data_IF_500765270615
#
_entry.id   IF_500765270615
#
_cell.length_a   1.000
_cell.length_b   1.000
_cell.length_c   1.000
_cell.angle_alpha   90.00
_cell.angle_beta   90.00
_cell.angle_gamma   90.00
#
_symmetry.space_group_name_H-M   'P 1'
#
loop_
_entity.id
_entity.type
_entity.pdbx_description
1 polymer ?
#
# COMPACT_ATOMS: atom_id res chain seq x y z
N UNK A 1 -20.09 28.28 12.55
CA UNK A 1 -18.69 27.81 13.13
C UNK A 1 -17.58 29.39 12.77
N UNK A 2 -17.01 29.55 14.05
CA UNK A 2 -16.29 31.11 13.57
C UNK A 2 -14.97 30.81 12.97
N UNK A 3 -14.49 30.73 12.23
CA UNK A 3 -13.43 30.81 11.93
C UNK A 3 -11.78 31.08 12.68
N UNK A 4 -11.01 30.37 13.03
CA UNK A 4 -9.52 30.79 14.15
C UNK A 4 -8.72 30.72 12.45
N UNK A 5 -8.34 32.00 12.59
CA UNK A 5 -6.98 32.31 11.74
C UNK A 5 -5.45 31.98 12.34
N UNK A 6 -4.30 31.62 12.43
CA UNK A 6 -3.41 31.24 12.49
C UNK A 6 -2.10 31.66 11.67
N UNK A 7 -1.26 32.82 11.69
CA UNK A 7 -0.24 32.69 11.47
C UNK A 7 0.69 31.83 11.98
N UNK A 8 1.80 30.64 11.61
CA UNK A 8 2.89 30.59 11.67
C UNK A 8 4.13 31.14 11.80
N UNK A 9 4.98 31.39 12.80
CA UNK A 9 5.85 32.30 12.12
C UNK A 9 7.39 31.86 12.95
N UNK A 10 7.53 31.05 12.14
CA UNK A 10 9.34 30.02 12.10
C UNK A 10 10.51 30.82 12.96
N UNK A 11 11.06 30.56 13.36
CA UNK A 11 12.44 31.64 13.96
C UNK A 11 13.30 31.63 12.46
N UNK A 12 13.47 33.10 12.39
CA UNK A 12 14.60 34.02 11.87
C UNK A 12 16.18 33.50 11.47
N UNK A 13 16.98 32.74 12.16
CA UNK A 13 17.68 31.83 11.83
C UNK A 13 17.71 30.37 11.44
N UNK A 14 16.61 29.98 11.69
CA UNK A 14 16.64 28.65 11.25
C UNK A 14 15.40 28.76 9.70
N UNK A 15 15.16 29.88 9.55
CA UNK A 15 14.61 30.18 7.95
C UNK A 15 15.73 30.77 7.58
N UNK A 16 16.77 31.10 7.63
CA UNK A 16 17.75 31.69 7.32
C UNK A 16 18.70 30.64 6.79
N UNK A 17 19.30 29.20 7.83
CA UNK A 17 19.61 28.42 7.80
C UNK A 17 19.10 27.35 6.47
N UNK A 18 17.70 27.11 6.63
CA UNK A 18 17.37 26.74 5.57
C UNK A 18 17.11 27.34 4.08
N UNK A 19 17.18 28.75 3.93
CA UNK A 19 17.52 29.47 2.85
C UNK A 19 19.04 29.37 2.01
N UNK A 20 19.86 29.86 2.47
CA UNK A 20 21.21 29.05 3.08
C UNK A 20 21.75 28.27 1.99
N UNK A 21 21.43 27.01 2.60
CA UNK A 21 21.31 25.67 2.34
C UNK A 21 20.69 24.99 1.05
N UNK A 22 19.62 25.82 0.84
CA UNK A 22 18.48 25.49 -0.62
C UNK A 22 19.00 26.21 -1.68
N UNK A 23 19.21 27.54 -1.15
CA UNK A 23 19.55 28.25 -2.42
C UNK A 23 18.03 28.86 -3.07
N UNK A 24 16.54 28.59 -1.73
CA UNK A 24 15.50 28.98 -1.63
C UNK A 24 15.34 30.42 -1.28
N UNK A 25 13.91 30.74 -1.61
CA UNK A 25 13.31 31.54 -1.47
C UNK A 25 12.78 31.71 0.19
N UNK A 26 12.97 33.04 1.05
CA UNK A 26 12.37 32.65 2.60
C UNK A 26 11.07 32.50 2.98
N UNK A 27 9.95 32.32 1.90
CA UNK A 27 8.68 32.12 1.76
C UNK A 27 8.61 30.39 1.67
N UNK A 28 9.63 29.83 0.88
CA UNK A 28 9.56 28.88 0.42
C UNK A 28 10.00 28.01 2.14
N UNK A 29 11.49 28.52 3.01
CA UNK A 29 11.76 27.76 3.77
C UNK A 29 11.05 27.82 5.32
N UNK A 30 10.33 29.35 4.87
CA UNK A 30 8.91 29.52 5.95
C UNK A 30 8.45 28.12 5.76
N UNK A 31 7.55 28.00 4.50
CA UNK A 31 6.40 26.36 4.20
C UNK A 31 6.98 25.24 4.86
N UNK A 32 8.35 24.97 4.08
CA UNK A 32 8.86 23.71 4.75
C UNK A 32 8.79 23.95 6.21
N UNK A 33 9.90 24.67 7.15
CA UNK A 33 9.35 24.47 8.67
C UNK A 33 7.99 24.43 9.32
N UNK A 34 6.97 25.46 8.35
CA UNK A 34 5.86 25.09 9.02
C UNK A 34 5.31 23.89 8.97
N UNK A 35 5.44 22.94 8.29
CA UNK A 35 5.39 21.10 7.61
C UNK A 35 6.23 20.41 8.34
N UNK A 36 6.99 20.92 9.41
CA UNK A 36 7.95 20.62 10.26
C UNK A 36 9.25 19.67 9.60
N UNK A 37 9.36 20.30 8.45
CA UNK A 37 10.79 20.23 7.57
C UNK A 37 11.87 21.16 7.70
N UNK A 38 12.11 20.98 8.71
CA UNK A 38 13.25 22.22 9.37
C UNK A 38 14.82 21.59 9.49
N UNK A 39 14.79 21.19 8.52
CA UNK A 39 17.08 20.65 8.83
C UNK A 39 16.96 20.60 6.99
N UNK A 40 17.81 20.85 6.55
CA UNK A 40 18.45 20.95 5.20
C UNK A 40 18.31 19.33 4.41
N UNK A 41 18.58 18.40 5.42
CA UNK A 41 18.45 17.16 5.35
C UNK A 41 16.94 16.79 4.85
N UNK A 42 16.34 16.99 5.67
CA UNK A 42 15.27 16.52 5.54
C UNK A 42 14.17 17.37 4.62
N UNK A 43 14.40 18.71 3.94
CA UNK A 43 14.26 19.17 3.08
C UNK A 43 14.70 18.78 1.71
N UNK A 44 16.13 18.14 1.27
CA UNK A 44 16.11 18.13 0.45
C UNK A 44 15.77 16.31 -0.28
N UNK A 45 15.57 15.91 1.11
CA UNK A 45 14.74 14.34 0.76
C UNK A 45 13.31 14.31 0.21
N UNK A 46 12.60 15.78 1.27
CA UNK A 46 11.21 16.07 0.24
C UNK A 46 10.95 16.53 -0.67
N UNK A 47 12.11 17.46 -1.20
CA UNK A 47 11.76 17.95 -2.01
C UNK A 47 12.28 17.21 -3.67
N UNK A 48 13.34 16.19 -3.34
CA UNK A 48 13.91 15.36 -4.47
C UNK A 48 13.74 13.83 -3.79
N UNK A 49 12.34 13.50 -3.53
CA UNK A 49 11.63 11.44 -3.30
C UNK A 49 12.76 10.84 -3.94
N UNK A 50 13.84 10.06 -3.60
CA UNK A 50 14.42 9.31 -3.81
C UNK A 50 14.26 7.63 -3.35
N UNK A 51 14.41 6.71 -4.22
CA UNK A 51 14.05 5.10 -3.49
C UNK A 51 15.47 5.07 -2.61
N UNK A 52 16.25 5.42 -3.09
CA UNK A 52 17.41 5.10 -2.19
C UNK A 52 17.47 6.05 -0.71
N UNK A 53 15.95 6.52 -0.51
CA UNK A 53 16.16 7.11 1.21
C UNK A 53 14.79 6.17 1.77
N UNK A 54 14.55 4.89 0.77
CA UNK A 54 13.72 3.94 1.93
C UNK A 54 13.78 3.36 3.07
N UNK A 55 13.68 3.54 3.88
CA UNK A 55 13.94 2.80 5.29
C UNK A 55 13.85 1.17 5.09
N UNK A 56 14.92 0.79 5.75
CA UNK A 56 14.52 -0.54 5.61
C UNK A 56 13.23 -1.72 5.84
N UNK A 57 12.37 -1.98 5.24
CA UNK A 57 10.97 -2.70 5.61
C UNK A 57 10.87 -4.04 6.72
N UNK A 58 12.12 -4.49 6.65
CA UNK A 58 12.28 -5.40 7.31
C UNK A 58 12.36 -5.14 8.84
N UNK A 59 12.40 -3.84 9.10
CA UNK A 59 11.94 -3.66 10.52
C UNK A 59 10.45 -3.92 11.11
N UNK A 60 9.63 -3.93 10.19
CA UNK A 60 8.35 -3.60 10.21
C UNK A 60 8.46 -5.37 11.52
N UNK A 61 7.42 -5.04 12.28
CA UNK A 61 7.31 -6.46 13.02
C UNK A 61 6.63 -7.35 12.24
N UNK A 62 6.78 -8.55 12.44
CA UNK A 62 6.68 -10.05 11.53
C UNK A 62 6.94 -9.90 9.95
N UNK A 63 7.79 -9.35 9.76
CA UNK A 63 7.45 -8.59 8.22
C UNK A 63 8.59 -9.92 8.00
N UNK A 64 9.64 -10.28 8.52
CA UNK A 64 10.61 -11.91 8.07
C UNK A 64 9.54 -12.95 8.24
N UNK A 65 8.77 -12.90 9.15
CA UNK A 65 7.64 -14.23 9.76
C UNK A 65 7.32 -14.52 8.38
N UNK A 66 6.09 -13.08 7.75
CA UNK A 66 5.17 -13.37 6.82
C UNK A 66 6.05 -13.52 5.40
N UNK A 67 7.24 -13.10 5.06
CA UNK A 67 8.28 -13.46 4.53
C UNK A 67 8.29 -14.89 4.15
N UNK A 68 8.76 -15.24 4.88
CA UNK A 68 9.40 -16.94 5.06
C UNK A 68 7.79 -17.81 4.98
N UNK A 69 6.66 -17.47 5.63
CA UNK A 69 6.17 -18.27 4.92
C UNK A 69 5.12 -18.38 3.75
N UNK A 70 4.88 -16.92 3.03
CA UNK A 70 4.73 -16.50 1.29
C UNK A 70 5.81 -17.17 0.97
N UNK A 71 7.10 -17.58 0.99
CA UNK A 71 8.18 -18.25 0.43
C UNK A 71 7.40 -19.85 0.26
N UNK A 72 7.33 -19.75 1.55
CA UNK A 72 7.29 -21.65 1.71
C UNK A 72 5.32 -21.69 0.87
N UNK A 73 4.87 -21.07 0.95
CA UNK A 73 3.67 -21.13 -0.21
C UNK A 73 4.05 -21.49 -1.40
N UNK A 74 4.95 -20.47 -1.66
CA UNK A 74 5.40 -20.62 -3.40
C UNK A 74 6.17 -21.67 -3.83
N UNK A 75 6.98 -22.06 -2.67
CA UNK A 75 7.84 -23.48 -2.74
C UNK A 75 6.66 -25.10 -3.04
N UNK A 76 6.39 -24.69 -1.87
CA UNK A 76 5.06 -26.05 -1.95
C UNK A 76 4.04 -26.09 -2.93
N UNK A 77 3.91 -25.14 -3.36
CA UNK A 77 2.58 -24.94 -4.23
C UNK A 77 1.24 -25.14 -3.89
N UNK A 78 1.34 -23.91 -2.51
CA UNK A 78 0.42 -24.39 -1.49
C UNK A 78 -1.08 -23.15 -2.50
N UNK A 79 -1.81 -23.06 -1.69
CA UNK A 79 -3.11 -22.51 -2.43
C UNK A 79 -3.52 -21.15 -1.58
N UNK A 80 -3.15 -20.19 -2.53
CA UNK A 80 -3.04 -18.68 -1.37
C UNK A 80 -4.51 -17.81 -1.68
N UNK A 81 -4.92 -16.91 -0.70
CA UNK A 81 -6.10 -16.44 -1.40
C UNK A 81 -5.71 -15.04 -0.80
N UNK A 82 -5.31 -13.96 -1.70
CA UNK A 82 -5.20 -12.55 -1.25
C UNK A 82 -6.68 -12.25 -0.67
N UNK A 83 -7.16 -11.99 0.26
CA UNK A 83 -8.38 -11.04 0.85
C UNK A 83 -8.46 -9.30 1.00
N UNK A 84 -8.89 -9.17 0.02
CA UNK A 84 -8.66 -7.84 0.20
C UNK A 84 -9.59 -6.39 0.73
N UNK A 85 -10.04 -5.75 0.69
CA UNK A 85 -10.75 -4.34 0.90
C UNK A 85 -11.64 -3.64 -0.42
N UNK A 86 -12.94 -3.63 -0.15
CA UNK A 86 -13.56 -2.58 -1.67
C UNK A 86 -13.10 -1.61 -2.13
N UNK A 87 -12.49 -1.14 -1.08
CA UNK A 87 -11.86 0.59 -1.36
C UNK A 87 -10.57 0.80 -2.38
N UNK A 88 -10.15 1.74 -3.04
CA UNK A 88 -9.03 1.84 -3.86
C UNK A 88 -7.94 1.45 -3.31
N UNK A 89 -7.53 2.11 -2.00
CA UNK A 89 -6.46 1.04 -1.14
C UNK A 89 -6.24 -0.15 -1.36
N UNK A 90 -7.73 -0.93 -0.41
CA UNK A 90 -7.89 -2.47 -1.20
C UNK A 90 -7.56 -2.83 -2.65
N UNK A 91 -7.84 -2.51 -3.13
CA UNK A 91 -8.11 -2.86 -4.45
C UNK A 91 -6.88 -2.67 -5.05
N UNK A 92 -5.82 -1.63 -4.87
CA UNK A 92 -4.74 -1.48 -5.48
C UNK A 92 -3.60 -2.82 -4.73
N UNK A 93 -3.90 -2.48 -3.50
CA UNK A 93 -3.24 -3.59 -2.86
C UNK A 93 -3.28 -5.25 -3.16
N UNK A 94 -4.78 -5.37 -3.09
CA UNK A 94 -4.54 -6.87 -4.04
C UNK A 94 -4.24 -6.65 -5.41
N UNK A 95 -4.30 -5.94 -5.86
CA UNK A 95 -3.60 -5.77 -7.88
C UNK A 95 -2.20 -5.90 -7.31
N UNK A 96 -1.35 -5.19 -6.42
CA UNK A 96 -0.05 -5.19 -6.89
C UNK A 96 0.45 -6.55 -6.25
N UNK A 97 -0.38 -7.49 -5.09
CA UNK A 97 0.29 -9.00 -4.51
C UNK A 97 -0.25 -9.56 -5.79
N UNK A 98 -1.46 -9.60 -6.45
CA UNK A 98 -1.64 -10.76 -7.33
C UNK A 98 -0.95 -10.40 -8.20
N UNK A 99 -0.69 -9.74 -9.38
CA UNK A 99 0.75 -9.14 -10.09
C UNK A 99 1.72 -9.89 -9.68
N UNK A 100 2.45 -9.58 -8.63
CA UNK A 100 3.40 -10.10 -8.08
C UNK A 100 3.76 -11.54 -7.57
N UNK A 101 3.04 -12.09 -7.05
CA UNK A 101 2.89 -13.45 -7.28
C UNK A 101 2.71 -14.48 -8.36
N UNK A 102 1.45 -14.06 -9.18
CA UNK A 102 1.59 -14.50 -10.12
C UNK A 102 3.43 -14.58 -11.43
N UNK A 103 4.02 -13.56 -10.89
CA UNK A 103 5.25 -13.61 -11.87
C UNK A 103 6.31 -14.68 -10.86
N UNK A 104 5.97 -15.42 -9.39
CA UNK A 104 6.65 -16.65 -8.88
C UNK A 104 6.30 -17.53 -9.21
N UNK A 105 4.97 -17.95 -10.27
CA UNK A 105 4.39 -19.20 -9.99
C UNK A 105 3.33 -19.91 -9.05
N UNK A 106 2.88 -18.57 -8.22
CA UNK A 106 2.30 -19.63 -6.95
C UNK A 106 0.67 -19.76 -7.71
N UNK A 107 0.00 -20.51 -6.69
CA UNK A 107 -1.22 -21.14 -7.21
C UNK A 107 -2.40 -19.69 -6.09
N UNK A 108 -2.30 -19.08 -7.00
CA UNK A 108 -3.07 -17.26 -5.92
C UNK A 108 -4.45 -16.92 -6.47
N UNK A 109 -5.18 -16.18 -5.74
CA UNK A 109 -6.44 -16.34 -6.03
C UNK A 109 -6.67 -14.85 -5.34
N UNK A 110 -7.55 -14.28 -5.06
CA UNK A 110 -7.99 -12.95 -4.37
C UNK A 110 -9.66 -12.89 -4.71
N UNK A 111 -9.81 -12.47 -3.22
CA UNK A 111 -11.37 -12.27 -3.00
C UNK A 111 -11.67 -10.69 -2.24
N UNK A 112 -12.48 -10.02 -3.18
CA UNK A 112 -12.85 -8.55 -2.43
C UNK A 112 -14.22 -8.52 -2.09
N UNK A 113 -14.62 -8.41 -0.64
CA UNK A 113 -16.00 -8.52 0.06
C UNK A 113 -16.71 -7.35 -0.48
N UNK A 114 -18.20 -7.95 -0.86
CA UNK A 114 -18.86 -6.60 -0.91
C UNK A 114 -19.31 -6.25 0.07
N UNK A 115 -19.00 -4.98 -0.16
CA UNK A 115 -19.06 -3.42 0.98
C UNK A 115 -20.80 -3.78 1.76
N UNK A 116 -21.68 -3.75 0.91
CA UNK A 116 -22.68 -3.61 1.71
C UNK A 116 -23.59 -4.59 2.25
N UNK A 117 -23.48 -6.21 1.04
CA UNK A 117 -23.88 -7.10 1.72
C UNK A 117 -22.88 -8.57 2.62
N UNK A 118 -21.40 -8.37 2.04
CA UNK A 118 -20.69 -8.94 3.93
C UNK A 118 -19.81 -7.84 4.45
N UNK A 119 -20.27 -6.89 4.18
CA UNK A 119 -19.18 -5.39 4.90
C UNK A 119 -17.89 -5.67 5.17
N UNK A 120 -17.09 -4.92 5.61
CA UNK A 120 -15.68 -4.76 6.01
C UNK A 120 -14.95 -5.66 6.56
N UNK A 121 -13.83 -6.07 6.23
CA UNK A 121 -12.94 -6.96 6.56
C UNK A 121 -13.20 -8.17 6.38
N UNK A 122 -12.54 -9.27 7.03
CA UNK A 122 -12.12 -10.53 7.03
C UNK A 122 -13.43 -11.26 8.21
N UNK A 123 -14.09 -12.12 8.03
CA UNK A 123 -15.31 -12.72 8.58
C UNK A 123 -14.80 -13.91 9.00
N UNK A 124 -15.77 -14.70 9.41
CA UNK A 124 -15.69 -15.93 9.99
C UNK A 124 -16.58 -16.66 8.87
N UNK A 125 -17.46 -16.16 8.37
CA UNK A 125 -18.01 -16.56 6.94
C UNK A 125 -17.56 -16.91 5.83
N UNK A 126 -16.43 -15.80 5.24
CA UNK A 126 -15.53 -15.64 4.51
C UNK A 126 -14.63 -17.26 4.50
N UNK A 127 -13.68 -17.34 5.68
CA UNK A 127 -13.57 -18.35 6.09
C UNK A 127 -14.09 -19.95 5.75
N UNK A 128 -15.31 -20.05 6.32
CA UNK A 128 -16.39 -21.45 6.83
C UNK A 128 -16.94 -21.37 5.32
N UNK A 129 -17.45 -20.77 4.58
CA UNK A 129 -18.15 -20.82 3.67
C UNK A 129 -17.48 -20.65 2.20
N UNK A 130 -15.88 -20.11 2.31
CA UNK A 130 -15.54 -19.91 1.12
C UNK A 130 -13.94 -20.26 0.99
N UNK A 131 -13.23 -19.91 1.91
CA UNK A 131 -12.21 -20.79 2.31
C UNK A 131 -11.86 -22.29 1.96
N UNK A 132 -12.45 -22.44 3.51
CA UNK A 132 -12.58 -23.99 3.49
C UNK A 132 -12.93 -24.77 2.67
N UNK A 133 -14.41 -25.00 1.75
CA UNK A 133 -14.79 -25.43 0.54
C UNK A 133 -13.80 -25.00 -0.52
N UNK A 134 -12.69 -24.15 -0.77
CA UNK A 134 -12.25 -23.63 -1.93
C UNK A 134 -10.58 -24.26 -1.62
N UNK A 135 -10.38 -24.30 -0.52
CA UNK A 135 -8.87 -25.65 0.49
C UNK A 135 -8.17 -24.88 0.15
N UNK A 136 -8.00 -23.18 0.55
CA UNK A 136 -7.13 -22.25 0.52
C UNK A 136 -5.77 -22.69 1.94
N UNK A 137 -5.00 -22.56 1.81
CA UNK A 137 -3.60 -23.47 2.85
C UNK A 137 -3.34 -21.47 3.16
N UNK A 138 -3.12 -20.85 2.78
CA UNK A 138 -2.86 -19.49 3.23
C UNK A 138 -3.51 -18.40 2.49
N UNK A 139 -4.31 -17.65 3.68
CA UNK A 139 -4.79 -16.63 3.16
C UNK A 139 -3.84 -14.95 3.92
N UNK A 140 -3.84 -13.87 3.01
CA UNK A 140 -2.89 -12.80 3.25
C UNK A 140 -3.91 -11.71 3.02
N UNK A 141 -4.70 -10.62 4.55
CA UNK A 141 -5.32 -9.67 4.27
C UNK A 141 -4.42 -8.79 3.74
N UNK A 142 -4.74 -7.70 2.93
CA UNK A 142 -4.46 -6.54 2.36
C UNK A 142 -5.10 -4.83 3.03
N UNK A 143 -4.85 -4.38 3.47
CA UNK A 143 -5.86 -3.24 3.88
C UNK A 143 -6.88 -3.43 5.04
N UNK A 144 -7.20 -4.80 5.32
CA UNK A 144 -8.06 -4.98 6.37
C UNK A 144 -7.04 -6.27 7.44
N UNK A 145 -7.80 -6.45 8.37
CA UNK A 145 -7.66 -7.94 9.40
C UNK A 145 -7.21 -7.66 10.49
N UNK A 146 -7.00 -6.40 11.10
CA UNK A 146 -6.34 -5.54 12.18
C UNK A 146 -7.27 -5.99 13.46
N UNK A 147 -8.87 -6.36 12.95
CA UNK A 147 -9.74 -6.89 14.15
C UNK A 147 -10.27 -8.34 13.73
N UNK A 148 -9.90 -8.71 12.89
CA UNK A 148 -10.77 -10.25 12.49
C UNK A 148 -10.69 -11.08 13.08
N UNK A 149 -10.12 -11.21 14.67
CA UNK A 149 -9.65 -12.36 16.10
C UNK A 149 -10.09 -13.40 15.59
N UNK A 150 -11.98 -13.17 15.70
CA UNK A 150 -12.71 -14.85 15.37
C UNK A 150 -12.47 -15.67 13.93
N UNK A 151 -12.22 -14.71 12.95
CA UNK A 151 -11.81 -15.17 11.76
C UNK A 151 -10.72 -15.70 11.45
N UNK A 152 -9.85 -15.11 12.17
CA UNK A 152 -8.48 -15.94 12.01
C UNK A 152 -8.19 -16.52 12.75
N UNK A 153 -9.24 -16.88 14.15
CA UNK A 153 -8.92 -17.85 14.51
C UNK A 153 -10.04 -19.65 13.83
N UNK A 154 -10.54 -18.93 13.22
CA UNK A 154 -11.57 -19.89 12.69
C UNK A 154 -10.75 -20.67 11.52
N UNK A 155 -9.92 -19.69 10.82
CA UNK A 155 -8.91 -20.21 9.75
C UNK A 155 -7.83 -21.29 10.63
N UNK A 156 -7.19 -20.57 11.17
CA UNK A 156 -5.93 -21.91 11.91
C UNK A 156 -6.78 -22.97 12.56
N UNK A 157 -8.07 -23.07 12.96
CA UNK A 157 -8.39 -24.31 13.73
C UNK A 157 -8.99 -25.13 12.44
N UNK A 158 -9.12 -24.79 11.59
CA UNK A 158 -9.18 -25.30 10.03
C UNK A 158 -7.57 -25.70 9.34
N UNK A 159 -6.66 -25.54 10.07
CA UNK A 159 -5.39 -25.32 9.25
C UNK A 159 -5.16 -24.43 8.10
N UNK A 160 -5.22 -23.62 7.92
CA UNK A 160 -5.23 -22.26 7.11
C UNK A 160 -4.60 -21.15 7.77
N UNK A 161 -3.36 -20.73 7.37
CA UNK A 161 -2.54 -20.21 7.96
C UNK A 161 -3.29 -18.68 7.60
N UNK A 162 -2.96 -17.63 8.38
CA UNK A 162 -3.15 -16.31 8.12
C UNK A 162 -1.99 -15.25 8.18
N UNK A 163 -1.73 -14.54 7.02
CA UNK A 163 -1.06 -13.00 7.52
C UNK A 163 -1.83 -12.23 7.06
N UNK A 164 -1.70 -10.88 8.28
CA UNK A 164 -2.81 -9.36 8.04
C UNK A 164 -1.98 -9.00 7.40
N UNK A 165 -2.10 -8.12 6.36
CA UNK A 165 -1.21 -6.65 6.27
C UNK A 165 -1.61 -5.56 6.36
N UNK A 166 -2.06 -4.69 7.06
CA UNK A 166 -2.63 -3.32 7.20
C UNK A 166 -2.55 -2.46 8.06
N UNK A 167 -2.50 -1.55 8.08
CA UNK A 167 -2.31 0.14 8.33
C UNK A 167 -3.57 0.58 9.21
N UNK A 168 -4.52 0.16 9.84
CA UNK A 168 -5.52 0.64 10.17
C UNK A 168 -4.67 0.50 11.61
N UNK A 169 -5.43 1.18 12.76
CA UNK A 169 -5.81 1.01 14.10
C UNK A 169 -5.84 -0.22 14.53
N UNK A 170 -4.69 -0.94 15.40
CA UNK A 170 -4.58 -2.24 15.71
C UNK A 170 -5.21 -2.37 17.54
N UNK A 171 -6.18 -2.82 17.98
CA UNK A 171 -6.57 -3.19 18.95
C UNK A 171 -5.22 -3.42 19.94
N UNK A 172 -5.35 -3.57 20.97
CA UNK A 172 -4.83 -4.02 21.95
C UNK A 172 -4.04 -5.16 22.28
N UNK A 173 -5.35 -6.19 21.67
CA UNK A 173 -4.73 -7.51 21.69
C UNK A 173 -5.24 -7.35 20.23
N UNK A 174 -3.60 -8.12 19.95
CA UNK A 174 -3.92 -8.60 18.23
C UNK A 174 -3.86 -9.85 18.11
N UNK A 175 -4.76 -10.02 16.76
CA UNK A 175 -5.44 -11.45 16.43
C UNK A 175 -4.22 -12.46 16.02
N UNK A 176 -4.54 -13.65 16.20
CA UNK A 176 -3.72 -14.56 16.96
C UNK A 176 -2.96 -15.12 15.24
N UNK A 177 -3.43 -14.65 14.31
CA UNK A 177 -2.25 -14.79 13.19
C UNK A 177 -0.74 -15.26 12.66
N UNK A 178 -0.55 -15.75 11.62
CA UNK A 178 0.89 -16.41 11.85
C UNK A 178 1.41 -15.28 11.38
N UNK A 179 1.18 -14.55 11.13
CA UNK A 179 2.01 -12.80 10.70
C UNK A 179 0.87 -11.90 10.97
N UNK A 180 1.35 -10.43 11.61
CA UNK A 180 0.36 -9.20 11.56
C UNK A 180 1.26 -8.23 11.61
N UNK A 181 1.79 -8.11 10.16
CA UNK A 181 2.47 -7.02 9.49
C UNK A 181 1.49 -5.72 9.48
N UNK A 182 1.40 -4.59 10.38
CA UNK A 182 0.84 -3.11 11.12
C UNK A 182 1.77 -2.49 11.60
N UNK A 183 2.44 -1.14 10.61
CA UNK A 183 3.07 -0.31 11.21
C UNK A 183 2.58 0.00 12.57
N UNK A 184 1.30 0.66 12.51
CA UNK A 184 0.71 0.95 14.16
C UNK A 184 0.80 0.16 15.27
N UNK A 185 1.10 -1.45 14.95
CA UNK A 185 1.22 -1.96 16.54
C UNK A 185 2.24 -1.33 16.94
N UNK A 186 1.42 -1.78 18.98
CA UNK A 186 2.35 -0.68 20.00
C UNK A 186 3.69 -1.00 20.02
N UNK A 187 4.10 -2.46 19.70
CA UNK A 187 5.32 -3.36 19.58
C UNK A 187 6.08 -2.53 18.40
N UNK A 188 6.06 -1.69 17.83
CA UNK A 188 6.40 -1.84 16.11
C UNK A 188 7.14 0.01 16.57
N UNK A 189 8.04 0.30 17.15
CA UNK A 189 8.77 1.45 16.64
C UNK A 189 9.74 2.07 15.72
N UNK A 190 9.26 1.68 14.07
CA UNK A 190 9.69 2.06 13.70
C UNK A 190 9.78 2.93 12.17
N UNK A 191 8.33 3.54 13.08
CA UNK A 191 7.85 4.78 11.79
C UNK A 191 7.07 4.62 10.61
N UNK A 192 6.93 3.67 10.23
CA UNK A 192 6.04 3.62 9.16
C UNK A 192 4.82 3.49 8.80
N UNK A 193 4.05 4.25 10.09
CA UNK A 193 2.78 4.60 10.91
C UNK A 193 2.18 5.44 9.95
N UNK A 194 2.47 6.11 9.00
CA UNK A 194 1.99 6.97 7.90
C UNK A 194 1.84 5.64 6.32
N UNK A 195 1.86 4.67 6.43
CA UNK A 195 2.31 3.97 5.08
C UNK A 195 0.63 3.80 5.28
N UNK A 196 -0.14 3.81 3.15
CA UNK A 196 -1.36 3.54 3.35
C UNK A 196 -1.20 1.78 3.37
N UNK A 197 -2.48 0.91 3.37
CA UNK A 197 -2.60 -0.15 2.88
C UNK A 197 -1.97 -1.06 2.08
N UNK A 198 -1.81 -0.41 0.91
CA UNK A 198 -1.15 -0.59 -0.59
C UNK A 198 0.47 -0.05 -0.02
N UNK A 199 0.50 1.04 0.89
CA UNK A 199 2.08 1.05 0.72
C UNK A 199 3.04 -0.40 1.72
N UNK A 200 1.82 -0.71 2.83
CA UNK A 200 2.47 -2.02 3.50
C UNK A 200 2.54 -2.90 2.52
N UNK A 201 1.81 -3.41 1.52
CA UNK A 201 2.02 -4.46 0.81
C UNK A 201 2.55 -3.91 -0.14
N UNK A 202 3.27 -3.00 -0.57
CA UNK A 202 4.30 -2.61 -1.08
C UNK A 202 5.79 -3.41 -0.83
N UNK A 203 5.93 -2.85 0.55
CA UNK A 203 7.18 -3.12 1.15
C UNK A 203 7.28 -4.30 1.58
N UNK A 204 6.12 -5.48 2.00
CA UNK A 204 6.42 -6.61 1.70
C UNK A 204 6.39 -7.12 0.89
N UNK A 205 6.24 -6.51 -0.77
CA UNK A 205 6.63 -6.93 -2.04
C UNK A 205 8.22 -6.79 -2.23
N UNK A 206 8.85 -5.93 -1.57
CA UNK A 206 10.42 -5.30 -1.38
C UNK A 206 11.29 -6.13 -0.79
N UNK A 207 10.32 -6.52 0.53
CA UNK A 207 11.60 -7.87 1.44
C UNK A 207 10.99 -8.92 0.46
N UNK A 208 9.84 -9.50 0.11
CA UNK A 208 9.55 -11.03 -0.46
C UNK A 208 10.52 -11.30 -1.51
N UNK A 209 10.48 -10.24 -2.48
CA UNK A 209 11.18 -10.14 -4.05
C UNK A 209 12.85 -10.67 -3.61
N UNK A 210 13.26 -9.15 -2.13
CA UNK A 210 14.77 -9.82 -2.20
C UNK A 210 14.86 -11.01 -1.63
N UNK A 211 14.13 -11.96 -0.96
CA UNK A 211 14.16 -12.83 0.09
C UNK A 211 13.92 -14.14 -0.89
N UNK A 212 13.11 -13.70 -1.83
CA UNK A 212 13.15 -14.50 -3.78
C UNK A 212 14.91 -14.77 -4.25
N UNK A 213 15.29 -13.68 -4.01
CA UNK A 213 16.48 -13.93 -4.94
C UNK A 213 17.67 -14.53 -4.22
N UNK A 214 17.46 -14.26 -2.90
CA UNK A 214 18.38 -15.05 -2.26
C UNK A 214 18.53 -16.58 -2.17
N UNK A 215 16.40 -16.68 -2.68
CA UNK A 215 16.41 -18.22 -2.85
C UNK A 215 16.74 -18.68 -4.19
N UNK A 216 17.34 -17.62 -5.06
CA UNK A 216 17.35 -18.19 -6.33
C UNK A 216 15.62 -18.50 -7.14
N UNK A 217 15.27 -17.97 -6.79
CA UNK A 217 13.85 -18.00 -7.68
C UNK A 217 13.55 -17.81 -9.16
N UNK A 218 14.63 -16.42 -9.11
CA UNK A 218 14.27 -15.40 -10.09
C UNK A 218 16.01 -15.76 -11.01
N UNK A 219 15.99 -17.29 -11.21
CA UNK A 219 17.49 -17.54 -11.99
C UNK A 219 16.77 -17.92 -13.39
N UNK A 220 15.61 -18.52 -13.33
CA UNK A 220 14.97 -19.12 -14.56
C UNK A 220 14.07 -18.29 -14.56
N UNK A 221 13.83 -16.96 -14.13
CA UNK A 221 12.76 -16.56 -14.44
C UNK A 221 12.67 -14.78 -14.60
N UNK A 222 12.14 -13.26 -15.39
CA UNK A 222 12.59 -12.31 -15.23
C UNK A 222 12.00 -11.91 -13.83
N UNK A 223 13.48 -11.44 -13.21
CA UNK A 223 13.02 -10.58 -11.83
C UNK A 223 12.43 -9.48 -11.59
N UNK A 224 10.99 -9.24 -11.17
CA UNK A 224 9.88 -8.25 -11.24
C UNK A 224 10.50 -6.69 -11.23
N UNK A 225 10.58 -5.65 -12.14
CA UNK A 225 10.88 -4.24 -11.65
C UNK A 225 9.50 -3.52 -10.78
N UNK A 226 9.78 -3.72 -9.78
CA UNK A 226 9.42 -2.81 -8.55
C UNK A 226 8.17 -1.90 -8.85
N UNK A 227 9.67 -0.51 -9.89
CA UNK A 227 8.79 0.62 -9.96
C UNK A 227 7.75 0.25 -10.94
N UNK A 228 7.39 -0.12 -11.36
CA UNK A 228 6.33 -0.76 -12.52
C UNK A 228 4.85 -0.75 -11.73
N UNK A 229 5.02 -1.23 -10.02
CA UNK A 229 4.01 -1.22 -9.76
C UNK A 229 3.64 0.17 -9.12
N UNK A 230 4.83 1.11 -8.90
CA UNK A 230 4.46 2.48 -8.11
C UNK A 230 3.22 3.20 -8.65
N UNK A 231 2.57 3.28 -9.83
CA UNK A 231 1.80 3.64 -10.62
C UNK A 231 0.31 3.31 -9.60
N UNK A 232 -0.13 2.32 -9.24
CA UNK A 232 -0.99 1.13 -8.31
C UNK A 232 -0.66 1.82 -7.29
N UNK A 233 0.54 1.98 -6.39
CA UNK A 233 0.78 2.26 -5.13
C UNK A 233 0.62 3.97 -4.78
N UNK A 234 0.43 4.55 -5.92
CA UNK A 234 0.29 5.84 -5.86
C UNK A 234 -1.57 6.43 -5.76
N UNK A 235 -1.99 5.72 -6.56
CA UNK A 235 -3.47 5.47 -6.83
C UNK A 235 -4.13 5.07 -5.21
N UNK A 236 -3.80 4.13 -4.30
CA UNK A 236 -3.46 3.67 -3.11
C UNK A 236 -3.79 4.96 -1.88
N UNK A 237 -2.30 5.04 -2.11
CA UNK A 237 -2.13 6.73 -0.92
C UNK A 237 -2.76 7.41 -1.59
N UNK A 238 -2.99 7.80 -2.48
CA UNK A 238 -3.56 8.82 -2.71
C UNK A 238 -5.39 8.85 -2.42
N UNK A 239 -5.89 7.69 -2.76
CA UNK A 239 -7.09 7.00 -2.01
C UNK A 239 -7.48 7.30 -0.59
N UNK A 240 -6.73 6.69 0.51
CA UNK A 240 -7.01 6.66 1.76
C UNK A 240 -6.20 8.28 2.31
N UNK A 241 -5.52 9.02 1.65
CA UNK A 241 -5.68 10.48 2.00
C UNK A 241 -4.86 10.33 2.97
N UNK A 242 -3.59 9.48 3.25
CA UNK A 242 -2.90 9.62 3.97
C UNK A 242 -1.58 10.45 3.95
N UNK A 243 -0.47 10.95 5.73
CA UNK A 243 0.42 11.80 4.88
C UNK A 243 1.67 11.91 3.49
N UNK A 244 1.62 12.77 3.02
CA UNK A 244 2.57 12.32 1.53
C UNK A 244 4.12 12.73 2.08
N UNK A 245 4.46 12.02 3.16
CA UNK A 245 5.98 12.49 3.93
C UNK A 245 6.67 10.55 3.89
N UNK A 246 7.39 10.86 3.88
CA UNK A 246 8.58 9.58 3.97
C UNK A 246 8.36 8.83 2.78
N UNK A 247 8.31 7.55 2.90
CA UNK A 247 8.10 6.43 1.59
C UNK A 247 6.51 6.73 0.99
N UNK A 248 5.78 7.29 1.34
CA UNK A 248 4.39 7.91 0.45
C UNK A 248 4.57 8.77 -0.12
N UNK A 249 5.38 9.59 0.28
CA UNK A 249 6.28 10.66 -0.71
C UNK A 249 6.55 9.88 -1.71
N UNK A 250 8.00 9.08 -1.44
CA UNK A 250 8.54 8.83 -2.73
C UNK A 250 7.92 7.75 -3.43
N UNK A 251 6.93 6.98 -3.12
CA UNK A 251 5.89 6.32 -4.19
C UNK A 251 5.24 6.74 -4.65
N UNK A 252 4.48 7.99 -4.28
CA UNK A 252 3.39 8.53 -4.65
C UNK A 252 4.29 9.33 -6.18
N UNK A 253 5.62 10.23 -5.59
CA UNK A 253 6.28 10.61 -6.60
C UNK A 253 6.60 9.95 -8.11
N UNK A 254 6.96 8.98 -7.86
CA UNK A 254 7.79 7.34 -8.24
C UNK A 254 6.24 7.07 -9.50
N UNK A 255 5.16 6.67 -8.54
CA UNK A 255 4.28 6.21 -9.21
C UNK A 255 3.23 7.40 -10.47
N UNK A 256 3.21 8.56 -10.07
CA UNK A 256 2.98 10.10 -10.94
C UNK A 256 3.54 9.60 -12.14
N UNK A 257 5.15 9.70 -12.15
CA UNK A 257 6.09 10.04 -12.50
C UNK A 257 6.25 8.93 -13.94
N UNK A 258 5.83 7.95 -13.17
CA UNK A 258 5.04 6.61 -14.47
C UNK A 258 3.87 6.80 -15.21
N UNK A 259 2.90 7.23 -14.69
CA UNK A 259 1.72 8.04 -15.53
C UNK A 259 2.18 9.07 -16.15
N UNK A 260 3.34 9.85 -16.01
CA UNK A 260 3.57 10.85 -16.42
C UNK A 260 4.09 10.22 -18.23
N UNK A 261 4.55 9.05 -18.08
CA UNK A 261 5.84 8.55 -19.24
C UNK A 261 4.65 8.23 -20.16
N UNK A 262 3.29 8.13 -20.10
CA UNK A 262 2.47 7.44 -21.33
C UNK A 262 2.83 6.00 -21.47
N UNK A 263 3.22 5.41 -20.70
CA UNK A 263 3.47 4.32 -20.66
C UNK A 263 2.68 3.42 -19.50
N UNK A 264 1.22 3.48 -19.63
CA UNK A 264 0.34 2.99 -18.83
C UNK A 264 -0.01 2.09 -19.19
N UNK A 265 -0.42 1.11 -17.75
CA UNK A 265 -1.10 0.13 -18.08
C UNK A 265 -2.66 0.40 -19.11
N UNK A 266 -3.16 -0.52 -19.13
CA UNK A 266 -4.98 -0.01 -19.80
C UNK A 266 -5.83 0.28 -19.31
N UNK A 267 -5.84 -0.49 -18.22
CA UNK A 267 -6.94 0.16 -16.69
C UNK A 267 -6.43 1.87 -17.00
N UNK A 268 -5.48 1.86 -16.39
CA UNK A 268 -5.19 3.72 -16.21
C UNK A 268 -5.23 4.26 -17.42
N UNK A 269 -4.98 4.00 -18.63
CA UNK A 269 -5.06 4.61 -20.02
C UNK A 269 -6.64 4.48 -20.05
N UNK A 270 -7.29 4.00 -19.85
CA UNK A 270 -9.04 4.08 -19.94
C UNK A 270 -9.70 5.18 -19.35
N UNK A 271 -9.11 4.89 -17.88
CA UNK A 271 -9.33 6.48 -16.76
C UNK A 271 -8.95 7.50 -17.06
N UNK A 272 -7.71 7.18 -17.61
CA UNK A 272 -7.11 8.98 -17.57
C UNK A 272 -7.99 9.40 -19.28
N UNK A 273 -8.56 8.69 -20.02
CA UNK A 273 -9.24 8.91 -21.11
C UNK A 273 -10.72 9.48 -21.16
N UNK A 274 -11.29 8.91 -20.28
CA UNK A 274 -12.40 9.69 -19.49
C UNK A 274 -12.24 10.54 -18.99
N UNK A 275 -11.45 10.85 -17.74
CA UNK A 275 -11.38 11.89 -17.02
C UNK A 275 -10.76 12.99 -17.93
N UNK A 276 -10.65 12.58 -19.03
CA UNK A 276 -9.96 13.52 -19.78
C UNK A 276 -8.72 14.42 -18.96
N UNK A 277 -7.85 13.80 -18.72
CA UNK A 277 -6.54 13.49 -17.82
C UNK A 277 -5.48 13.61 -19.15
N UNK A 278 -5.22 15.14 -19.02
CA UNK A 278 -3.62 14.63 -19.93
C UNK A 278 -2.71 14.33 -18.87
N UNK A 279 -1.70 13.21 -19.22
CA UNK A 279 -0.36 12.63 -18.85
C UNK A 279 0.53 13.55 -18.20
N UNK A 280 0.85 14.34 -19.36
CA UNK A 280 1.81 15.18 -19.01
C UNK A 280 1.65 16.40 -17.86
N UNK A 281 0.24 16.53 -17.65
CA UNK A 281 0.28 17.72 -16.49
C UNK A 281 -0.49 16.79 -15.46
N UNK A 282 -0.85 15.50 -15.47
CA UNK A 282 -1.29 14.91 -14.34
C UNK A 282 -0.67 15.27 -12.84
N UNK A 283 -0.98 15.57 -11.56
CA UNK A 283 -0.89 15.87 -10.30
C UNK A 283 -1.52 14.75 -9.38
N UNK A 284 -1.05 14.83 -8.24
CA UNK A 284 -1.85 14.53 -6.90
C UNK A 284 -3.46 14.27 -7.15
N UNK A 285 -3.81 15.65 -7.41
CA UNK A 285 -5.13 16.25 -7.00
C UNK A 285 -5.81 15.58 -8.35
N UNK A 286 -5.28 15.47 -9.55
CA UNK A 286 -6.32 15.09 -10.73
C UNK A 286 -6.55 13.41 -10.59
N UNK A 287 -5.35 12.62 -9.51
CA UNK A 287 -5.95 11.43 -9.11
C UNK A 287 -6.65 11.44 -8.15
N UNK A 288 -6.91 12.13 -6.92
CA UNK A 288 -7.41 12.12 -5.96
C UNK A 288 -8.79 12.25 -6.16
N UNK A 289 -9.07 13.39 -7.44
CA UNK A 289 -10.51 13.55 -7.42
C UNK A 289 -10.93 13.31 -9.15
N UNK A 290 -10.35 13.03 -9.90
CA UNK A 290 -10.76 12.43 -11.05
C UNK A 290 -10.47 10.76 -10.94
N UNK A 291 -9.57 10.20 -10.69
CA UNK A 291 -9.19 8.56 -10.93
C UNK A 291 -9.74 7.77 -9.47
N UNK A 292 -9.42 8.16 -8.09
CA UNK A 292 -9.76 7.47 -7.24
C UNK A 292 -11.34 7.64 -6.91
N UNK A 293 -12.39 8.30 -7.20
CA UNK A 293 -13.87 8.40 -7.13
C UNK A 293 -14.05 7.23 -8.24
N UNK A 294 -14.14 7.34 -9.44
CA UNK A 294 -14.40 6.72 -10.37
C UNK A 294 -13.98 4.93 -10.25
N UNK A 295 -12.66 4.44 -9.70
CA UNK A 295 -12.54 3.20 -9.34
C UNK A 295 -13.67 3.10 -8.28
N UNK A 296 -13.50 4.01 -7.02
CA UNK A 296 -14.59 3.64 -5.66
C UNK A 296 -15.85 3.56 -5.94
N UNK A 297 -16.32 4.23 -7.29
CA UNK A 297 -17.92 3.83 -7.59
C UNK A 297 -18.16 2.34 -7.49
N UNK A 298 -17.26 1.43 -8.30
CA UNK A 298 -17.13 0.01 -7.93
C UNK A 298 -17.54 -0.45 -7.02
N UNK A 299 -16.83 -0.47 -6.05
CA UNK A 299 -16.94 -0.81 -4.46
C UNK A 299 -18.55 -0.30 -4.05
N UNK A 300 -18.40 0.85 -4.02
CA UNK A 300 -19.91 1.84 -3.83
C UNK A 300 -21.61 1.36 -4.52
N UNK A 301 -21.76 0.91 -5.46
CA UNK A 301 -22.46 0.94 -6.88
C UNK A 301 -22.54 -0.81 -6.97
N UNK A 302 -21.89 -1.20 -7.27
CA UNK A 302 -21.85 -2.95 -7.13
C UNK A 302 -20.51 -3.71 -7.02
N UNK A 303 -19.45 -4.16 -7.36
CA UNK A 303 -18.29 -5.33 -6.40
C UNK A 303 -17.04 -4.43 -7.01
N UNK A 304 -16.09 -4.12 -6.15
CA UNK A 304 -15.19 -3.61 -6.64
C UNK A 304 -13.92 -4.17 -7.15
N UNK A 305 -14.40 -5.96 -7.35
CA UNK A 305 -13.65 -7.05 -8.44
C UNK A 305 -13.39 -6.17 -9.58
N UNK A 306 -14.73 -5.66 -10.19
CA UNK A 306 -14.32 -4.86 -11.30
C UNK A 306 -13.23 -3.63 -11.30
N UNK A 307 -12.48 -3.46 -10.32
CA UNK A 307 -11.75 -2.06 -10.20
C UNK A 307 -10.60 -2.75 -10.13
N UNK A 308 -10.13 -4.49 -9.86
CA UNK A 308 -9.72 -5.10 -9.84
C UNK A 308 -9.10 -5.52 -11.23
N UNK A 309 -9.93 -6.29 -11.82
CA UNK A 309 -9.69 -6.53 -13.24
C UNK A 309 -9.31 -5.50 -13.99
N UNK A 310 -10.13 -3.97 -14.45
CA UNK A 310 -9.54 -2.97 -14.94
C UNK A 310 -8.10 -2.59 -14.62
N UNK A 311 -7.68 -2.94 -13.15
CA UNK A 311 -6.32 -2.54 -12.86
C UNK A 311 -5.33 -3.31 -13.47
N UNK A 312 -5.84 -4.84 -13.59
CA UNK A 312 -5.03 -5.97 -13.48
C UNK A 312 -5.02 -6.50 -14.91
N UNK A 313 -5.77 -5.73 -16.04
CA UNK A 313 -6.37 -6.47 -17.35
C UNK A 313 -4.69 -6.24 -18.42
#
# INVERSE_FOLDING_TARGET
MKKDWKILQPDAPSVKNLCDSLECDPVTATLLINRKIDTPESALKFLNPSFNDIRSPFSIKDMDIAVRRIYKAIKDSEKILIFGDYDVDGITSTSILFNFLQNTGADTHYYIPHRTKEGYSLQVTHISDYAIPNKFDLIITVDCGASSHEAVKTAQNAGIDVIITDHHIIPVKIPPAYAVVNPKRHDCKVGFDNLAGVGVVFVLIICLRKYLREMHLWQDRPEPNLKNLCDLVALGTLADSVPLVDENRIFTAAGINIIKTGNNRPGIEALLKIGHIKTSYINSEDIAFKLVPRLNASGRMEHGKLSVEILTT
#
